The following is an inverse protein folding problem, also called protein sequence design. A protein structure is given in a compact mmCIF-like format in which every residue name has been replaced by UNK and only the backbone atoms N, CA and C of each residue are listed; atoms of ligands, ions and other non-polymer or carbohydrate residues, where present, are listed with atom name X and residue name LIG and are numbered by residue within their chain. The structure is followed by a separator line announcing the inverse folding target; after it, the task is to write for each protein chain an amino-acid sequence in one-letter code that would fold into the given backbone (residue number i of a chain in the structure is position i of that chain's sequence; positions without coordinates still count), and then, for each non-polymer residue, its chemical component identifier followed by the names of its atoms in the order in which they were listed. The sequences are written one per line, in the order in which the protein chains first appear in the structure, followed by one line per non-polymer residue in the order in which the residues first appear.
data_IF_772058530728
#
_entry.id   IF_772058530728
#
_cell.length_a   1.000
_cell.length_b   1.000
_cell.length_c   1.000
_cell.angle_alpha   90.00
_cell.angle_beta   90.00
_cell.angle_gamma   90.00
#
_symmetry.space_group_name_H-M   'P 1'
#
loop_
_entity.id
_entity.type
_entity.pdbx_description
1 polymer ?
#
# COMPACT_ATOMS: atom_id res chain seq x y z
N UNK A 1 18.55 -69.66 -48.34
CA UNK A 1 18.57 -68.69 -47.66
C UNK A 1 17.47 -68.70 -46.59
N UNK A 2 18.30 -68.24 -45.33
CA UNK A 2 16.97 -68.12 -44.46
C UNK A 2 18.27 -67.63 -42.93
N UNK A 3 18.42 -66.31 -42.94
CA UNK A 3 19.10 -65.35 -42.46
C UNK A 3 18.61 -63.91 -42.43
N UNK A 4 17.00 -63.85 -41.78
CA UNK A 4 16.01 -62.75 -41.52
C UNK A 4 15.41 -62.82 -40.32
N UNK A 5 15.69 -62.70 -39.13
CA UNK A 5 14.78 -62.63 -37.85
C UNK A 5 15.81 -62.15 -36.91
N UNK A 6 17.31 -62.53 -36.62
CA UNK A 6 17.85 -61.44 -35.30
C UNK A 6 17.97 -60.32 -35.32
N UNK A 7 17.84 -60.10 -36.43
CA UNK A 7 18.00 -58.32 -36.61
C UNK A 7 17.18 -57.56 -36.15
N UNK A 8 15.51 -58.02 -36.01
CA UNK A 8 14.54 -57.37 -35.63
C UNK A 8 14.43 -57.63 -34.07
N UNK A 9 15.32 -58.21 -33.14
CA UNK A 9 14.66 -58.85 -31.90
C UNK A 9 15.67 -57.66 -31.26
N UNK A 10 16.90 -57.10 -31.52
CA UNK A 10 17.42 -56.56 -30.69
C UNK A 10 17.31 -54.68 -30.77
N UNK A 11 16.58 -54.57 -32.28
CA UNK A 11 16.42 -53.02 -32.40
C UNK A 11 14.89 -53.16 -31.45
N UNK A 12 14.21 -54.24 -31.16
CA UNK A 12 13.15 -53.84 -30.41
C UNK A 12 13.48 -53.25 -28.27
N UNK A 13 14.48 -54.16 -28.05
CA UNK A 13 15.26 -53.89 -26.51
C UNK A 13 16.18 -52.42 -26.73
N UNK A 14 16.19 -51.82 -27.77
CA UNK A 14 16.85 -50.56 -27.47
C UNK A 14 16.08 -49.39 -27.06
N UNK A 15 14.90 -49.39 -27.94
CA UNK A 15 13.56 -48.64 -27.43
C UNK A 15 13.28 -48.60 -26.25
N UNK A 16 12.72 -49.97 -25.52
CA UNK A 16 12.76 -49.92 -24.11
C UNK A 16 13.17 -49.28 -22.97
N UNK A 17 14.59 -48.88 -23.29
CA UNK A 17 15.59 -48.69 -22.54
C UNK A 17 15.67 -47.07 -22.48
N UNK A 18 15.43 -46.45 -23.24
CA UNK A 18 16.10 -45.35 -23.79
C UNK A 18 14.72 -44.15 -23.31
N UNK A 19 14.56 -44.25 -22.11
CA UNK A 19 13.35 -42.90 -21.75
C UNK A 19 12.88 -43.02 -20.06
N UNK A 20 13.87 -43.63 -19.25
CA UNK A 20 13.65 -43.07 -17.93
C UNK A 20 14.08 -42.00 -17.71
N UNK A 21 13.17 -40.75 -17.99
CA UNK A 21 13.27 -39.90 -17.56
C UNK A 21 13.43 -39.97 -15.80
N UNK A 22 14.32 -39.09 -15.14
CA UNK A 22 14.05 -39.41 -13.97
C UNK A 22 13.48 -38.54 -13.56
N UNK A 23 11.92 -38.57 -12.57
CA UNK A 23 11.37 -38.09 -12.07
C UNK A 23 11.76 -37.00 -11.15
N UNK A 24 11.11 -35.74 -11.44
CA UNK A 24 11.62 -34.56 -10.45
C UNK A 24 11.42 -34.68 -9.42
N UNK A 25 12.70 -34.47 -8.41
CA UNK A 25 12.61 -34.81 -6.91
C UNK A 25 12.04 -33.60 -6.71
N UNK A 26 10.53 -33.37 -6.71
CA UNK A 26 9.83 -32.44 -6.50
C UNK A 26 9.70 -32.22 -4.86
N UNK A 27 9.47 -33.02 -4.12
CA UNK A 27 9.85 -33.03 -2.79
C UNK A 27 11.34 -32.27 -2.35
N UNK A 28 11.99 -32.66 -2.52
CA UNK A 28 13.29 -31.58 -2.50
C UNK A 28 13.02 -29.86 -2.79
N UNK A 29 12.74 -30.11 -4.46
CA UNK A 29 12.38 -28.49 -4.65
C UNK A 29 11.68 -27.94 -3.94
N UNK A 30 10.97 -28.18 -3.59
CA UNK A 30 9.24 -28.06 -2.28
C UNK A 30 10.19 -27.72 -1.56
N UNK A 31 11.00 -28.34 -0.85
CA UNK A 31 11.81 -28.02 0.68
C UNK A 31 12.69 -26.47 0.19
N UNK A 32 13.44 -26.73 -0.48
CA UNK A 32 14.47 -25.92 -1.27
C UNK A 32 13.63 -24.45 -0.81
N UNK A 33 12.20 -24.53 -1.96
CA UNK A 33 11.95 -23.72 -1.81
C UNK A 33 11.25 -23.07 -0.84
N UNK A 34 10.52 -23.77 0.01
CA UNK A 34 10.20 -23.55 1.69
C UNK A 34 11.27 -22.78 2.60
N UNK A 35 12.48 -23.24 2.48
CA UNK A 35 13.42 -22.62 3.56
C UNK A 35 13.93 -21.16 2.56
N UNK A 36 13.87 -20.91 1.46
CA UNK A 36 13.58 -19.66 0.87
C UNK A 36 12.77 -18.69 0.92
N UNK A 37 11.55 -19.05 2.07
CA UNK A 37 10.64 -18.86 2.31
C UNK A 37 9.54 -18.11 1.18
N UNK A 38 9.75 -18.77 -0.03
CA UNK A 38 8.54 -18.95 -0.96
C UNK A 38 7.83 -19.86 -1.38
N UNK A 39 7.00 -19.73 0.04
CA UNK A 39 5.54 -20.30 0.11
C UNK A 39 4.49 -21.23 -0.91
N UNK A 40 3.99 -19.68 -2.23
CA UNK A 40 3.83 -20.56 -3.52
C UNK A 40 4.24 -21.03 -4.33
N UNK A 41 5.60 -21.12 -4.35
CA UNK A 41 6.68 -21.98 -4.83
C UNK A 41 6.81 -23.17 -4.35
N UNK A 42 6.99 -23.40 -3.18
CA UNK A 42 6.81 -24.73 -2.60
C UNK A 42 5.86 -25.29 -2.75
N UNK A 43 4.25 -24.53 -2.24
CA UNK A 43 3.19 -25.01 -2.22
C UNK A 43 2.71 -26.11 -3.80
N UNK A 44 3.26 -25.11 -5.16
CA UNK A 44 2.76 -26.10 -6.21
C UNK A 44 3.68 -27.13 -6.02
N UNK A 45 5.35 -27.25 -5.56
CA UNK A 45 6.14 -28.02 -6.20
C UNK A 45 5.75 -29.22 -5.12
N UNK A 46 4.99 -28.88 -4.29
CA UNK A 46 4.53 -30.71 -3.41
C UNK A 46 3.02 -30.51 -3.62
N UNK A 47 2.41 -29.90 -4.61
CA UNK A 47 1.06 -30.52 -5.14
C UNK A 47 1.55 -30.74 -6.36
N UNK A 48 2.42 -30.63 -6.70
CA UNK A 48 2.86 -32.10 -8.42
C UNK A 48 3.14 -33.37 -7.40
N UNK A 49 3.52 -33.99 -6.32
CA UNK A 49 3.72 -34.82 -5.99
C UNK A 49 2.28 -36.00 -6.44
N UNK A 50 1.72 -36.86 -6.75
CA UNK A 50 0.50 -37.84 -7.19
C UNK A 50 0.41 -38.73 -5.89
N UNK A 51 -0.59 -39.01 -5.19
CA UNK A 51 -1.03 -39.73 -4.65
C UNK A 51 -0.54 -41.53 -4.67
N UNK A 52 -0.22 -42.20 -5.74
CA UNK A 52 0.79 -43.02 -5.40
C UNK A 52 1.95 -42.99 -5.51
N UNK A 53 2.75 -41.74 -4.99
CA UNK A 53 4.50 -41.52 -4.75
C UNK A 53 4.54 -41.98 -3.71
N UNK A 54 5.24 -42.62 -2.95
CA UNK A 54 5.77 -42.53 -1.64
C UNK A 54 6.14 -41.66 -0.92
N UNK A 55 6.21 -40.30 -1.50
CA UNK A 55 6.38 -39.00 -0.67
C UNK A 55 5.47 -37.95 -0.66
N UNK A 56 4.22 -38.85 -1.00
CA UNK A 56 2.87 -37.94 -0.78
C UNK A 56 2.39 -37.26 0.11
N UNK A 57 2.23 -38.73 1.09
CA UNK A 57 1.63 -38.15 2.36
C UNK A 57 3.19 -37.40 3.12
N UNK A 58 4.43 -36.92 3.12
CA UNK A 58 4.98 -35.55 3.86
C UNK A 58 4.88 -34.50 2.91
N UNK A 59 4.43 -34.80 1.65
CA UNK A 59 4.09 -32.94 0.64
C UNK A 59 2.74 -32.99 1.20
N UNK A 60 2.01 -33.78 1.62
CA UNK A 60 0.98 -33.04 2.05
C UNK A 60 0.89 -32.16 3.90
N UNK A 61 1.58 -32.56 4.49
CA UNK A 61 2.06 -32.50 5.50
C UNK A 61 2.95 -31.09 5.41
N UNK A 62 3.65 -30.72 4.40
CA UNK A 62 4.01 -29.51 4.05
C UNK A 62 3.40 -28.64 3.72
N UNK A 63 2.54 -29.04 2.86
CA UNK A 63 1.08 -28.10 2.56
C UNK A 63 0.44 -27.77 3.31
N UNK A 64 0.21 -28.77 4.25
CA UNK A 64 -0.72 -28.10 5.45
C UNK A 64 0.56 -27.40 6.39
N UNK A 65 1.66 -27.23 6.66
CA UNK A 65 2.78 -26.11 7.61
C UNK A 65 2.39 -25.08 6.59
N UNK A 66 2.76 -24.89 5.27
CA UNK A 66 2.46 -23.45 4.59
C UNK A 66 1.22 -22.89 4.51
N UNK A 67 -0.07 -23.48 4.20
CA UNK A 67 -1.47 -23.07 4.64
C UNK A 67 -1.17 -22.22 6.42
N UNK A 68 -0.84 -23.36 7.17
CA UNK A 68 -0.65 -22.51 8.38
C UNK A 68 0.39 -21.48 8.84
N UNK A 69 1.05 -21.40 7.90
CA UNK A 69 1.96 -20.11 8.29
C UNK A 69 1.66 -18.77 7.19
N UNK A 70 1.12 -19.01 6.10
CA UNK A 70 0.45 -18.35 5.12
C UNK A 70 -0.68 -17.37 5.99
N UNK A 71 -1.60 -18.68 6.84
CA UNK A 71 -3.16 -17.50 7.69
C UNK A 71 -2.06 -17.15 8.43
N UNK A 72 -1.05 -17.10 9.42
CA UNK A 72 -0.21 -16.67 10.43
C UNK A 72 0.08 -14.89 9.83
N UNK A 73 0.61 -15.13 8.66
CA UNK A 73 1.33 -13.80 7.93
C UNK A 73 -0.13 -12.97 7.75
N UNK A 74 -0.95 -13.76 6.83
CA UNK A 74 -2.25 -12.77 6.55
C UNK A 74 -2.79 -11.98 8.17
N UNK A 75 -2.86 -12.75 9.29
CA UNK A 75 -3.72 -12.00 10.50
C UNK A 75 -2.84 -11.32 10.93
N UNK A 76 -1.64 -11.17 10.48
CA UNK A 76 -0.61 -10.05 11.18
C UNK A 76 -0.68 -8.99 10.20
N UNK A 77 -0.76 -9.14 8.68
CA UNK A 77 -0.73 -7.71 8.39
C UNK A 77 -2.31 -7.15 8.59
N UNK A 78 -3.51 -7.93 8.59
CA UNK A 78 -4.28 -7.09 9.39
C UNK A 78 -4.68 -6.69 10.04
N UNK A 79 -3.80 -7.31 11.33
CA UNK A 79 -3.16 -6.44 11.83
C UNK A 79 -2.41 -5.46 12.46
N UNK A 80 -1.39 -5.34 11.45
CA UNK A 80 -0.30 -4.44 11.00
C UNK A 80 -1.83 -3.14 10.62
N UNK A 81 -2.62 -3.10 9.72
CA UNK A 81 -2.86 -2.29 8.80
C UNK A 81 -4.28 -2.02 9.05
N UNK A 82 -4.68 -2.50 10.63
CA UNK A 82 -5.81 -2.33 11.58
C UNK A 82 -4.74 -1.04 12.50
N UNK A 83 -3.52 -1.24 13.18
CA UNK A 83 -2.85 -0.26 14.15
C UNK A 83 -2.92 0.67 13.39
N UNK A 84 -2.22 0.62 12.15
CA UNK A 84 -1.95 1.86 11.09
C UNK A 84 -3.04 2.90 10.50
N UNK A 85 -4.66 1.90 10.45
CA UNK A 85 -5.44 3.01 10.34
C UNK A 85 -5.95 3.45 11.70
N UNK A 86 -6.17 2.98 12.90
CA UNK A 86 -6.19 3.52 14.17
C UNK A 86 -5.73 4.86 14.50
N UNK A 87 -4.29 3.99 14.12
CA UNK A 87 -2.86 5.75 14.24
C UNK A 87 -3.59 6.92 13.21
N UNK A 88 -3.67 6.46 11.98
CA UNK A 88 -4.07 7.41 11.01
C UNK A 88 -5.47 8.36 11.32
N UNK A 89 -6.49 7.56 11.80
CA UNK A 89 -7.62 8.16 12.22
C UNK A 89 -7.25 8.87 14.09
N UNK A 90 -6.56 8.27 14.40
CA UNK A 90 -6.24 9.82 15.64
C UNK A 90 -5.38 10.79 15.59
N UNK A 91 -4.53 10.28 14.32
CA UNK A 91 -3.45 12.13 13.84
C UNK A 91 -4.50 12.34 13.01
N UNK A 92 -5.69 12.31 12.05
CA UNK A 92 -6.93 12.77 11.28
C UNK A 92 -7.26 13.63 12.18
N UNK A 93 -8.08 12.79 13.86
CA UNK A 93 -8.59 13.96 15.21
C UNK A 93 -7.85 14.94 15.10
N UNK A 94 -6.67 14.88 15.22
CA UNK A 94 -5.86 15.80 16.00
C UNK A 94 -6.15 17.02 15.28
N UNK A 95 -6.15 17.00 14.05
CA UNK A 95 -5.41 17.99 12.52
C UNK A 95 -6.71 18.25 12.16
N UNK A 96 -8.07 17.53 11.69
CA UNK A 96 -8.78 17.72 11.16
C UNK A 96 -9.97 19.01 12.07
N UNK A 97 -9.69 19.81 11.00
CA UNK A 97 -10.79 21.49 10.90
C UNK A 97 -10.50 22.58 10.08
N UNK A 98 -10.70 23.75 10.63
CA UNK A 98 -10.92 24.99 9.61
C UNK A 98 -9.46 25.58 9.97
N UNK A 99 -8.69 26.03 9.01
CA UNK A 99 -7.68 26.69 9.08
C UNK A 99 -7.44 27.87 8.08
N UNK A 100 -7.16 29.56 8.72
CA UNK A 100 -6.27 30.09 7.42
C UNK A 100 -5.20 30.01 7.28
N UNK A 101 -4.72 30.45 6.37
CA UNK A 101 -3.67 30.98 5.95
C UNK A 101 -2.80 32.23 6.29
N UNK A 102 -1.20 32.40 7.42
CA UNK A 102 -1.60 33.51 7.76
C UNK A 102 0.25 33.77 7.07
N UNK A 103 0.70 35.08 6.70
CA UNK A 103 1.70 34.98 5.62
C UNK A 103 2.79 36.21 6.70
N UNK A 104 3.77 35.96 7.00
CA UNK A 104 4.47 36.82 8.18
C UNK A 104 5.00 38.06 7.15
N UNK A 105 4.82 39.26 7.75
CA UNK A 105 4.85 40.28 6.88
C UNK A 105 3.92 41.27 6.09
N UNK A 106 2.57 40.25 6.17
CA UNK A 106 1.35 41.13 5.08
C UNK A 106 0.74 41.58 6.11
N UNK A 107 -0.54 42.59 5.93
CA UNK A 107 -1.04 43.18 6.50
C UNK A 107 -2.42 43.00 6.20
N UNK A 108 -2.49 42.40 4.80
CA UNK A 108 -3.79 42.35 4.33
C UNK A 108 -4.86 41.53 4.69
N UNK A 109 -6.24 41.91 5.24
CA UNK A 109 -7.15 40.80 5.81
C UNK A 109 -8.19 40.70 5.41
N UNK A 110 -8.43 41.72 3.73
CA UNK A 110 -9.11 41.66 2.50
C UNK A 110 -9.73 40.23 2.05
N UNK A 111 -8.59 39.56 1.83
CA UNK A 111 -8.13 37.97 1.32
C UNK A 111 -7.31 37.20 1.72
N UNK A 112 -8.27 36.06 2.69
CA UNK A 112 -7.75 35.08 3.05
C UNK A 112 -8.06 33.98 2.49
N UNK A 113 -6.66 32.59 2.22
CA UNK A 113 -6.86 31.40 1.94
C UNK A 113 -7.28 30.78 3.61
N UNK A 114 -7.93 29.60 3.08
CA UNK A 114 -8.58 28.92 3.75
C UNK A 114 -8.25 27.31 3.86
N UNK A 115 -8.26 26.36 4.53
CA UNK A 115 -8.13 25.24 4.75
C UNK A 115 -9.20 24.48 5.48
N UNK A 116 -10.22 23.17 4.77
CA UNK A 116 -11.23 22.68 5.58
C UNK A 116 -10.28 21.27 5.61
N UNK A 117 -9.95 20.67 6.71
CA UNK A 117 -9.66 19.40 6.61
C UNK A 117 -10.93 18.69 7.68
N UNK A 118 -11.19 17.21 6.97
CA UNK A 118 -12.15 16.67 7.27
C UNK A 118 -11.23 15.30 7.80
N UNK A 119 -12.28 14.42 8.85
CA UNK A 119 -11.51 13.05 9.45
C UNK A 119 -11.56 12.63 8.91
N UNK A 120 -12.48 12.20 7.53
CA UNK A 120 -12.04 11.15 6.29
C UNK A 120 -10.72 11.46 5.21
N UNK A 121 -9.74 12.64 5.68
CA UNK A 121 -8.64 12.68 4.65
C UNK A 121 -9.33 13.41 3.42
N UNK A 122 -10.62 14.15 3.73
CA UNK A 122 -10.39 15.14 2.58
C UNK A 122 -10.10 16.69 2.87
N UNK A 123 -9.92 17.38 2.02
CA UNK A 123 -9.67 18.55 2.15
C UNK A 123 -10.28 19.77 1.28
N UNK A 124 -10.62 20.72 1.61
CA UNK A 124 -11.32 21.72 0.79
C UNK A 124 -10.41 23.14 0.82
N UNK A 125 -10.20 23.54 0.00
CA UNK A 125 -9.61 25.11 0.15
C UNK A 125 -10.20 26.07 -0.73
N UNK A 126 -10.46 27.36 -0.21
CA UNK A 126 -11.34 28.23 -0.12
C UNK A 126 -10.34 29.65 -0.27
N UNK A 127 -10.69 30.41 -1.52
CA UNK A 127 -10.52 31.90 -1.50
C UNK A 127 -11.17 32.62 -1.00
N UNK A 128 -11.23 33.27 0.44
CA UNK A 128 -12.27 34.12 0.86
C UNK A 128 -12.18 35.79 0.15
N UNK A 129 -13.30 36.27 0.99
CA UNK A 129 -13.10 37.77 0.09
C UNK A 129 -14.09 38.61 0.96
N UNK A 130 -13.87 39.48 1.86
CA UNK A 130 -14.23 39.67 3.32
C UNK A 130 -14.84 41.36 2.46
N UNK A 131 -14.40 41.65 1.72
CA UNK A 131 -14.43 42.94 0.81
C UNK A 131 -14.59 44.53 1.73
N UNK A 132 -15.61 44.99 1.39
CA UNK A 132 -15.65 46.72 2.49
C UNK A 132 -16.74 46.24 4.18
N UNK A 133 -17.45 45.04 3.47
CA UNK A 133 -18.37 44.58 4.66
C UNK A 133 -18.22 43.30 5.69
N UNK A 134 -16.56 43.54 5.76
CA UNK A 134 -16.18 42.20 6.58
C UNK A 134 -16.89 40.69 6.96
N UNK A 135 -17.65 40.75 5.86
CA UNK A 135 -18.07 39.22 5.84
C UNK A 135 -17.36 38.70 4.70
N UNK A 136 -17.01 37.52 4.62
CA UNK A 136 -16.37 36.46 4.19
C UNK A 136 -16.93 35.59 2.92
N UNK A 137 -16.91 36.21 1.77
CA UNK A 137 -17.40 35.11 0.62
C UNK A 137 -16.54 34.62 -0.11
N UNK A 138 -17.05 33.39 -0.08
CA UNK A 138 -16.13 32.37 -0.85
C UNK A 138 -16.15 33.12 -2.49
N UNK A 139 -14.72 33.28 -2.93
CA UNK A 139 -14.85 33.61 -4.39
C UNK A 139 -14.41 32.41 -5.54
N UNK A 140 -13.14 31.34 -4.49
CA UNK A 140 -13.08 30.14 -5.20
C UNK A 140 -13.11 29.25 -4.24
N UNK A 141 -13.29 27.49 -4.75
CA UNK A 141 -13.51 26.78 -3.97
C UNK A 141 -12.67 25.61 -5.01
N UNK A 142 -11.59 24.63 -3.97
CA UNK A 142 -11.02 23.73 -4.58
C UNK A 142 -11.24 22.28 -3.54
N UNK A 143 -11.09 21.06 -4.08
CA UNK A 143 -11.06 20.04 -3.11
C UNK A 143 -10.12 19.67 -3.57
N UNK A 144 -9.72 18.81 -2.87
CA UNK A 144 -8.64 17.94 -1.97
C UNK A 144 -8.41 16.74 -1.37
N UNK A 145 -6.99 16.24 -1.37
CA UNK A 145 -6.75 15.35 0.06
C UNK A 145 -6.29 15.53 0.89
N UNK A 146 -6.03 15.20 2.01
CA UNK A 146 -4.44 15.06 3.40
C UNK A 146 -4.33 14.31 4.13
N UNK A 147 -3.33 14.29 4.72
CA UNK A 147 -2.61 13.10 4.99
C UNK A 147 -1.40 13.74 6.26
N UNK A 148 -1.73 12.86 7.10
CA UNK A 148 -0.88 13.40 8.61
C UNK A 148 0.31 12.42 9.09
N UNK A 149 1.32 13.08 9.44
CA UNK A 149 2.50 11.83 10.49
C UNK A 149 1.93 12.86 11.71
N UNK A 150 3.13 12.41 12.91
CA UNK A 150 3.69 12.73 14.23
C UNK A 150 3.31 13.84 14.39
N UNK A 151 3.79 14.90 13.49
CA UNK A 151 4.21 16.40 13.32
C UNK A 151 4.22 16.83 12.58
N UNK A 152 3.81 16.68 11.45
CA UNK A 152 3.39 16.96 10.09
C UNK A 152 1.91 16.71 9.49
N UNK A 153 1.84 17.43 8.53
CA UNK A 153 0.85 17.39 7.68
C UNK A 153 0.83 17.64 6.30
N UNK A 154 0.19 17.02 5.20
CA UNK A 154 0.34 17.40 3.84
C UNK A 154 -0.88 17.34 3.35
N UNK A 155 -1.14 18.39 2.85
CA UNK A 155 -2.65 18.96 2.31
C UNK A 155 -1.90 18.91 0.55
N UNK A 156 -3.39 18.24 -0.02
CA UNK A 156 -3.10 18.07 -1.52
C UNK A 156 -4.10 18.47 -2.51
N UNK A 157 -4.15 19.76 -3.18
CA UNK A 157 -5.05 20.30 -3.71
C UNK A 157 -5.07 20.24 -5.20
N UNK A 158 -6.62 20.32 -6.14
CA UNK A 158 -6.32 20.24 -7.19
C UNK A 158 -6.32 21.28 -7.76
N UNK A 159 -4.74 21.73 -8.63
CA UNK A 159 -5.08 23.38 -9.04
C UNK A 159 -5.22 22.62 -10.74
N UNK A 160 -5.17 24.39 -11.53
CA UNK A 160 -5.21 23.97 -12.75
C UNK A 160 -4.76 23.21 -14.07
N UNK A 161 -3.12 23.22 -13.23
CA UNK A 161 -2.31 22.57 -13.79
C UNK A 161 -1.97 20.99 -13.60
N UNK A 162 -2.40 20.44 -12.33
CA UNK A 162 -2.23 18.97 -11.48
C UNK A 162 -2.53 19.48 -9.78
N UNK A 163 -2.07 18.09 -9.48
CA UNK A 163 -2.30 18.19 -7.69
C UNK A 163 -0.97 19.35 -7.49
N UNK A 164 -1.65 20.17 -6.61
CA UNK A 164 -0.42 21.31 -5.78
C UNK A 164 -0.70 20.70 -4.19
N UNK A 165 0.63 20.43 -3.38
CA UNK A 165 0.96 19.59 -2.68
C UNK A 165 1.72 20.26 -1.57
N UNK A 166 1.20 21.00 -0.77
CA UNK A 166 1.70 21.51 0.05
C UNK A 166 2.32 21.11 2.07
N UNK A 167 3.32 21.10 2.52
CA UNK A 167 3.58 20.06 3.82
C UNK A 167 3.92 21.23 4.75
N UNK A 168 2.97 21.10 6.54
CA UNK A 168 2.93 21.35 7.31
C UNK A 168 3.39 20.80 8.53
N UNK A 169 4.57 21.48 9.09
CA UNK A 169 4.96 20.79 10.26
C UNK A 169 4.51 22.05 11.55
N UNK A 170 4.42 21.27 12.87
CA UNK A 170 3.95 21.68 14.01
C UNK A 170 5.56 21.73 14.44
N UNK A 171 5.48 23.42 14.81
CA UNK A 171 6.44 23.80 15.43
C UNK A 171 5.96 24.88 16.78
N UNK A 172 5.90 24.63 17.86
CA UNK A 172 5.04 25.71 19.08
C UNK A 172 3.50 25.33 18.67
N UNK A 173 3.13 24.98 18.39
CA UNK A 173 1.53 24.78 18.86
C UNK A 173 1.08 24.75 17.13
N UNK A 174 1.93 25.67 16.43
CA UNK A 174 1.84 26.46 15.11
C UNK A 174 2.28 25.45 14.00
N UNK A 175 1.51 25.01 12.86
CA UNK A 175 1.67 24.38 11.69
C UNK A 175 2.35 25.41 10.40
N UNK A 176 3.68 25.19 10.27
CA UNK A 176 4.60 26.15 9.35
C UNK A 176 4.22 25.37 8.13
N UNK A 177 4.55 26.08 6.90
CA UNK A 177 4.80 25.09 5.67
C UNK A 177 6.37 25.01 5.44
N UNK A 178 6.83 23.96 5.37
CA UNK A 178 8.04 23.31 5.43
C UNK A 178 8.97 23.98 3.88
N UNK A 179 7.80 24.35 2.53
CA UNK A 179 8.58 25.15 1.54
C UNK A 179 8.79 26.55 1.65
N UNK A 180 7.74 27.02 2.65
CA UNK A 180 7.69 28.34 2.84
C UNK A 180 7.50 29.13 3.76
N UNK A 181 8.43 29.08 4.63
CA UNK A 181 7.97 29.73 5.84
C UNK A 181 7.78 30.62 6.33
N UNK A 182 7.26 31.87 5.91
CA UNK A 182 6.65 32.96 6.11
C UNK A 182 5.25 32.26 6.34
N UNK A 183 4.58 31.04 5.52
CA UNK A 183 3.42 30.66 5.74
C UNK A 183 3.00 29.77 6.50
N UNK A 184 1.97 29.89 7.54
CA UNK A 184 1.49 28.82 8.39
C UNK A 184 -0.07 29.15 8.40
N UNK A 185 -0.52 28.05 8.93
CA UNK A 185 -1.59 27.31 9.13
C UNK A 185 -2.45 27.80 10.51
N UNK A 186 -3.47 28.55 11.11
CA UNK A 186 -3.79 29.05 11.79
C UNK A 186 -5.17 28.24 11.84
N UNK A 187 -5.39 27.39 12.87
CA UNK A 187 -6.82 27.49 13.08
C UNK A 187 -7.58 28.09 13.27
N UNK A 188 -8.80 27.62 12.79
CA UNK A 188 -9.85 28.96 13.34
C UNK A 188 -11.36 28.22 13.63
N UNK A 189 -12.24 28.86 14.54
CA UNK A 189 -13.45 28.18 14.64
C UNK A 189 -14.46 29.25 13.24
N UNK A 190 -14.46 30.14 12.45
CA UNK A 190 -14.72 30.66 11.50
C UNK A 190 -15.77 29.89 10.28
N UNK A 191 -17.39 29.93 10.54
CA UNK A 191 -17.29 28.96 9.26
C UNK A 191 -17.46 29.86 7.92
N UNK A 192 -17.24 29.67 7.12
CA UNK A 192 -17.00 29.95 5.43
C UNK A 192 -18.14 29.46 4.95
N UNK A 193 -19.31 30.33 4.29
CA UNK A 193 -20.12 29.68 3.34
C UNK A 193 -19.52 29.76 1.71
#
# INVERSE_FOLDING_TARGET
MKRRNSIFLIIVFVIYASCSEKNPEYLILGKKSLDKENYSLARNQFLTIKSDNLDYDKAQEYIKKIDSIEKVILKKSILKDSIAKIESNKLRKKYAGTYKIEVSGTSSKEQVEVYILNTDGKAEWLWINYGKSKTGITDDRKSGDWIADTNSITISIKGNSGMISETYQEKNGSLINKQLSKRRLERTKEIFK
#
